data_IF_161532938789
#
_entry.id   IF_161532938789
#
_cell.length_a   1.000
_cell.length_b   1.000
_cell.length_c   1.000
_cell.angle_alpha   90.00
_cell.angle_beta   90.00
_cell.angle_gamma   90.00
#
_symmetry.space_group_name_H-M   'P 1'
#
loop_
_entity.id
_entity.type
_entity.pdbx_description
1 polymer ?
#
# COMPACT_ATOMS: atom_id res chain seq x y z
N UNK A 1 -14.56 -2.86 -28.19
CA UNK A 1 -13.03 -2.54 -27.47
C UNK A 1 -13.03 -3.30 -26.19
N UNK A 2 -11.85 -4.67 -26.29
CA UNK A 2 -12.20 -5.21 -25.05
C UNK A 2 -10.92 -4.31 -24.31
N UNK A 3 -11.38 -3.84 -22.78
CA UNK A 3 -10.64 -3.25 -22.00
C UNK A 3 -9.50 -4.06 -21.82
N UNK A 4 -8.69 -2.73 -21.03
CA UNK A 4 -7.52 -3.49 -20.09
C UNK A 4 -7.82 -4.10 -19.05
N UNK A 5 -7.38 -5.68 -19.24
CA UNK A 5 -7.64 -6.74 -17.94
C UNK A 5 -7.49 -5.90 -16.51
N UNK A 6 -8.17 -6.43 -15.66
CA UNK A 6 -7.61 -6.07 -14.26
C UNK A 6 -6.21 -6.29 -14.06
N UNK A 7 -5.59 -5.09 -13.16
CA UNK A 7 -4.45 -5.62 -13.18
C UNK A 7 -3.71 -6.66 -12.00
N UNK A 8 -4.69 -7.08 -11.10
CA UNK A 8 -4.38 -8.44 -10.20
C UNK A 8 -4.46 -9.42 -11.51
N UNK A 9 -5.16 -9.61 -12.39
CA UNK A 9 -5.10 -10.88 -13.23
C UNK A 9 -4.01 -10.59 -13.95
N UNK A 10 -3.66 -9.67 -14.52
CA UNK A 10 -2.45 -9.72 -15.21
C UNK A 10 -0.65 -10.07 -14.72
N UNK A 11 -0.99 -9.72 -13.07
CA UNK A 11 -0.14 -9.94 -12.30
C UNK A 11 0.20 -11.47 -12.20
N UNK A 12 -0.95 -11.84 -11.54
CA UNK A 12 -1.17 -13.64 -11.50
C UNK A 12 -0.97 -14.78 -13.03
N UNK A 13 -1.40 -14.03 -14.07
CA UNK A 13 -0.84 -14.24 -15.40
C UNK A 13 0.44 -14.46 -15.61
N UNK A 14 1.14 -13.47 -15.51
CA UNK A 14 2.72 -13.02 -15.59
C UNK A 14 3.33 -13.73 -14.65
N UNK A 15 2.89 -14.12 -13.08
CA UNK A 15 3.61 -14.92 -12.38
C UNK A 15 3.63 -16.61 -12.78
N UNK A 16 2.28 -17.04 -13.36
CA UNK A 16 2.59 -18.52 -13.80
C UNK A 16 2.68 -18.28 -14.90
N UNK A 17 3.08 -17.33 -16.01
CA UNK A 17 3.86 -17.61 -17.01
C UNK A 17 5.48 -17.86 -16.81
N UNK A 18 5.80 -16.97 -16.11
CA UNK A 18 7.56 -17.17 -15.54
C UNK A 18 7.65 -18.43 -14.86
N UNK A 19 7.15 -18.58 -13.99
CA UNK A 19 7.22 -20.13 -13.20
C UNK A 19 7.07 -21.13 -14.68
N UNK A 20 6.08 -21.26 -15.04
CA UNK A 20 5.85 -22.19 -16.28
C UNK A 20 7.01 -22.01 -17.62
N UNK A 21 7.71 -20.84 -17.99
CA UNK A 21 9.23 -20.93 -18.42
C UNK A 21 10.09 -21.20 -17.91
N UNK A 22 10.19 -20.76 -16.50
CA UNK A 22 11.81 -21.38 -15.88
C UNK A 22 11.70 -22.98 -15.65
N UNK A 23 10.20 -23.38 -16.00
CA UNK A 23 10.87 -25.27 -15.77
C UNK A 23 11.37 -25.45 -17.50
N UNK A 24 11.20 -24.64 -18.41
CA UNK A 24 11.23 -24.94 -19.70
C UNK A 24 9.38 -25.32 -20.48
N UNK A 25 8.61 -25.15 -19.41
CA UNK A 25 7.18 -25.70 -20.46
C UNK A 25 6.77 -24.89 -21.32
N UNK A 26 6.13 -25.39 -22.08
CA UNK A 26 5.06 -25.02 -22.99
C UNK A 26 3.76 -24.68 -22.45
N UNK A 27 2.96 -24.39 -23.25
CA UNK A 27 1.20 -23.44 -23.16
C UNK A 27 0.56 -25.13 -22.81
N UNK A 28 1.02 -26.29 -23.63
CA UNK A 28 0.72 -27.84 -23.40
C UNK A 28 0.73 -28.45 -22.33
N UNK A 29 2.18 -28.01 -21.79
CA UNK A 29 2.65 -28.70 -20.50
C UNK A 29 1.67 -28.49 -19.48
N UNK A 30 1.20 -27.01 -19.26
CA UNK A 30 0.17 -26.40 -18.61
C UNK A 30 -1.31 -27.10 -18.75
N UNK A 31 -1.46 -26.94 -20.18
CA UNK A 31 -2.89 -27.09 -20.71
C UNK A 31 -3.44 -28.95 -19.65
N UNK A 32 -2.23 -29.60 -19.89
CA UNK A 32 -1.93 -31.06 -19.57
C UNK A 32 -2.71 -31.14 -17.69
N UNK A 33 -2.04 -30.50 -17.37
CA UNK A 33 -1.98 -30.28 -15.66
C UNK A 33 -3.36 -29.87 -15.34
N UNK A 34 -4.18 -29.11 -15.62
CA UNK A 34 -5.50 -28.76 -16.01
C UNK A 34 -6.09 -28.69 -16.60
N UNK A 35 -6.38 -30.22 -17.53
CA UNK A 35 -7.02 -31.16 -18.55
C UNK A 35 -7.65 -29.91 -19.10
N UNK A 36 -7.40 -29.18 -19.72
CA UNK A 36 -8.08 -28.35 -20.64
C UNK A 36 -7.14 -27.49 -22.07
N UNK A 37 -7.31 -26.66 -22.65
CA UNK A 37 -7.39 -26.30 -23.75
C UNK A 37 -6.29 -25.14 -23.52
N UNK A 38 -4.79 -25.39 -24.37
CA UNK A 38 -3.56 -24.58 -24.40
C UNK A 38 -4.41 -23.31 -24.45
N UNK A 39 -5.42 -22.60 -25.08
CA UNK A 39 -6.09 -21.02 -25.33
C UNK A 39 -6.03 -20.86 -23.88
N UNK A 40 -7.13 -21.83 -23.00
CA UNK A 40 -6.97 -21.61 -21.78
C UNK A 40 -6.27 -20.59 -20.94
N UNK A 41 -4.92 -21.77 -20.42
CA UNK A 41 -3.98 -21.33 -20.09
C UNK A 41 -3.65 -19.74 -20.80
N UNK A 42 -3.43 -19.83 -22.22
CA UNK A 42 -2.57 -18.21 -22.58
C UNK A 42 -3.56 -16.95 -22.26
N UNK A 43 -4.99 -17.22 -22.32
CA UNK A 43 -6.14 -16.13 -21.51
C UNK A 43 -5.66 -15.87 -20.11
N UNK A 44 -5.38 -16.71 -19.40
CA UNK A 44 -4.79 -16.81 -17.89
C UNK A 44 -3.90 -15.82 -17.81
N UNK A 45 -2.68 -16.53 -18.39
CA UNK A 45 -1.26 -15.57 -18.53
C UNK A 45 -1.18 -14.25 -19.08
N UNK A 46 -2.14 -13.68 -20.00
CA UNK A 46 -2.39 -12.17 -20.84
C UNK A 46 -3.17 -11.88 -19.70
N UNK A 47 -3.73 -12.46 -18.98
CA UNK A 47 -4.71 -11.89 -17.57
C UNK A 47 -6.43 -11.18 -18.41
N UNK A 48 -6.26 -12.09 -19.41
CA UNK A 48 -8.24 -11.85 -20.60
C UNK A 48 -8.71 -12.51 -19.88
N UNK A 49 -8.68 -13.82 -19.01
CA UNK A 49 -9.63 -14.47 -18.30
C UNK A 49 -8.98 -14.94 -16.64
N UNK A 50 -9.76 -15.07 -16.02
CA UNK A 50 -9.53 -15.35 -14.47
C UNK A 50 -9.23 -16.82 -14.37
N UNK A 51 -8.29 -16.94 -13.47
CA UNK A 51 -8.15 -18.35 -12.97
C UNK A 51 -9.26 -18.93 -11.46
N UNK A 52 -9.76 -20.30 -11.42
CA UNK A 52 -9.88 -20.67 -10.32
C UNK A 52 -8.72 -20.96 -8.92
N UNK A 53 -9.63 -20.94 -7.45
CA UNK A 53 -8.50 -20.98 -6.55
C UNK A 53 -7.36 -22.49 -6.54
N UNK A 54 -8.65 -23.62 -7.17
CA UNK A 54 -8.17 -25.03 -7.01
C UNK A 54 -6.94 -24.93 -8.23
N UNK A 55 -7.37 -24.44 -9.61
CA UNK A 55 -6.69 -24.89 -10.97
C UNK A 55 -5.06 -23.86 -10.53
N UNK A 56 -5.65 -22.41 -9.59
CA UNK A 56 -4.34 -21.82 -9.44
C UNK A 56 -3.61 -22.55 -8.72
N UNK A 57 -3.93 -23.62 -7.27
CA UNK A 57 -2.75 -23.66 -6.35
C UNK A 57 -2.37 -24.97 -7.19
N UNK A 58 -3.17 -26.20 -8.11
CA UNK A 58 -2.56 -26.71 -8.84
C UNK A 58 -1.56 -26.77 -9.99
N UNK A 59 -1.41 -26.01 -10.91
CA UNK A 59 -0.47 -25.01 -11.41
C UNK A 59 0.78 -24.60 -10.32
N UNK A 60 0.77 -23.52 -9.32
CA UNK A 60 1.20 -23.28 -8.41
C UNK A 60 2.22 -24.61 -7.87
N UNK A 61 2.02 -25.75 -7.57
CA UNK A 61 2.15 -26.83 -7.23
C UNK A 61 3.27 -27.69 -7.94
N UNK A 62 2.33 -27.75 -9.09
CA UNK A 62 3.42 -28.56 -10.10
C UNK A 62 4.65 -27.45 -10.62
N UNK A 63 4.53 -26.26 -10.70
CA UNK A 63 5.50 -25.35 -10.96
C UNK A 63 6.33 -25.46 -9.33
N UNK A 64 6.18 -26.12 -8.77
CA UNK A 64 7.83 -25.74 -7.42
C UNK A 64 7.79 -24.39 -6.95
N UNK A 65 6.03 -23.64 -6.82
CA UNK A 65 6.62 -22.35 -6.52
C UNK A 65 6.29 -22.38 -4.53
N UNK A 66 7.25 -21.70 -4.05
CA UNK A 66 7.52 -21.50 -2.76
C UNK A 66 6.11 -21.49 -1.86
N UNK A 67 6.01 -22.04 -1.02
CA UNK A 67 4.63 -22.03 -0.33
C UNK A 67 4.03 -20.14 -0.16
N UNK A 68 5.57 -19.42 0.64
CA UNK A 68 4.87 -18.22 0.86
C UNK A 68 4.68 -17.30 -0.30
N UNK A 69 5.02 -17.42 -1.13
CA UNK A 69 4.15 -17.31 -2.86
C UNK A 69 2.98 -17.78 -3.48
N UNK A 70 2.69 -18.81 -2.97
CA UNK A 70 1.34 -19.63 -3.38
C UNK A 70 0.38 -18.98 -2.41
N UNK A 71 1.22 -18.87 -1.27
CA UNK A 71 -0.40 -18.14 -0.35
C UNK A 71 -0.47 -17.01 -0.69
N UNK A 72 0.57 -15.59 -1.22
CA UNK A 72 0.25 -15.14 -1.60
C UNK A 72 -0.53 -14.83 -3.15
N UNK A 73 -0.05 -15.48 -3.90
CA UNK A 73 -0.85 -15.67 -5.11
C UNK A 73 -2.47 -16.25 -5.28
N UNK A 74 -2.42 -16.53 -4.57
CA UNK A 74 -3.53 -17.35 -3.65
C UNK A 74 -4.66 -16.61 -3.10
N UNK A 75 -4.11 -15.40 -2.45
CA UNK A 75 -5.00 -14.35 -1.59
C UNK A 75 -5.55 -13.58 -2.67
N UNK A 76 -4.48 -12.56 -3.99
CA UNK A 76 -4.74 -12.19 -4.81
C UNK A 76 -6.13 -12.68 -5.00
N UNK A 77 -5.91 -14.08 -5.52
CA UNK A 77 -7.30 -14.88 -6.09
C UNK A 77 -8.31 -14.81 -5.64
N UNK A 78 -8.20 -14.87 -4.48
CA UNK A 78 -9.30 -15.25 -3.49
C UNK A 78 -9.97 -14.31 -3.49
N UNK A 79 -9.51 -12.59 -2.79
CA UNK A 79 -9.86 -11.29 -2.67
C UNK A 79 -10.95 -10.93 -3.67
N UNK A 80 -10.10 -11.66 -4.91
CA UNK A 80 -10.94 -10.52 -5.94
C UNK A 80 -12.09 -11.09 -6.38
N UNK A 81 -12.73 -12.03 -5.21
CA UNK A 81 -13.98 -12.70 -5.45
C UNK A 81 -14.71 -12.14 -4.21
N UNK A 82 -14.37 -12.10 -3.27
CA UNK A 82 -14.84 -11.75 -2.28
C UNK A 82 -15.29 -10.19 -2.20
N UNK A 83 -16.57 -9.96 -1.84
CA UNK A 83 -17.55 -8.41 -1.23
C UNK A 83 -15.88 -7.66 -0.41
N UNK A 84 -15.33 -7.30 -0.71
CA UNK A 84 -14.48 -6.50 0.23
C UNK A 84 -15.51 -4.95 0.54
N UNK A 85 -14.78 -4.53 2.22
CA UNK A 85 -15.03 -3.41 2.48
C UNK A 85 -15.01 -2.08 1.76
N UNK A 86 -14.14 -1.78 0.57
CA UNK A 86 -14.27 -0.83 -0.25
C UNK A 86 -15.52 -1.77 -1.22
N UNK A 87 -16.14 -1.95 -1.35
CA UNK A 87 -17.13 -2.01 -2.53
C UNK A 87 -18.56 -1.12 -1.77
N UNK A 88 -18.14 -0.90 -0.80
CA UNK A 88 -19.33 0.06 0.25
C UNK A 88 -19.29 1.44 -0.45
N UNK A 89 -18.37 1.80 -0.95
CA UNK A 89 -17.62 2.80 -1.18
C UNK A 89 -17.42 2.84 -2.88
N UNK A 90 -18.41 3.04 -3.87
CA UNK A 90 -18.24 2.81 -5.43
C UNK A 90 -18.14 4.51 -6.21
N UNK A 91 -18.43 5.28 -5.25
CA UNK A 91 -18.69 6.59 -5.39
C UNK A 91 -16.65 7.44 -5.50
N UNK A 92 -16.00 6.38 -4.55
CA UNK A 92 -14.74 7.01 -4.14
C UNK A 92 -13.83 6.20 -4.94
N UNK A 93 -14.39 4.93 -5.39
CA UNK A 93 -13.27 4.20 -5.70
C UNK A 93 -13.18 3.76 -6.74
N UNK A 94 -12.43 3.76 -8.15
CA UNK A 94 -12.30 3.12 -9.16
C UNK A 94 -11.91 1.71 -9.23
N UNK A 95 -12.58 1.03 -10.45
CA UNK A 95 -12.05 -0.58 -10.38
C UNK A 95 -10.27 -0.59 -10.20
N UNK A 96 -9.76 0.50 -10.90
CA UNK A 96 -8.49 0.56 -10.33
C UNK A 96 -8.07 0.71 -9.37
N UNK A 97 -8.89 1.35 -8.38
CA UNK A 97 -8.48 1.83 -7.01
C UNK A 97 -8.74 0.69 -6.09
N UNK A 98 -9.97 -0.15 -6.69
CA UNK A 98 -10.25 -1.68 -5.52
C UNK A 98 -9.30 -2.55 -6.17
N UNK A 99 -9.05 -2.57 -7.34
CA UNK A 99 -7.69 -3.78 -7.91
C UNK A 99 -6.49 -3.11 -6.39
N UNK A 100 -5.99 -2.10 -6.71
CA UNK A 100 -5.32 -1.94 -6.14
C UNK A 100 -5.22 -2.11 -4.14
N UNK A 101 -6.82 -1.59 -3.74
CA UNK A 101 -6.99 -2.06 -1.94
C UNK A 101 -6.80 -3.73 -2.05
N UNK A 102 -7.46 -4.58 -3.02
CA UNK A 102 -6.92 -6.03 -3.38
C UNK A 102 -5.64 -6.55 -3.11
N UNK A 103 -4.58 -6.04 -3.56
CA UNK A 103 -3.16 -5.92 -3.59
C UNK A 103 -2.91 -5.99 -3.00
N UNK A 104 -2.67 -4.63 -2.33
CA UNK A 104 -2.19 -3.70 -0.78
C UNK A 104 -2.26 -4.89 0.38
N UNK A 105 -3.64 -5.16 0.26
CA UNK A 105 -4.14 -6.16 1.58
C UNK A 105 -3.60 -7.34 1.49
N UNK A 106 -2.55 -7.83 0.32
CA UNK A 106 -1.82 -9.42 -0.09
C UNK A 106 -0.63 -9.02 0.04
N UNK A 107 -0.13 -7.79 0.06
CA UNK A 107 1.08 -7.37 0.17
C UNK A 107 1.81 -7.74 1.25
N UNK A 108 3.24 -8.90 0.91
CA UNK A 108 3.93 -8.54 2.79
C UNK A 108 5.02 -7.87 2.65
N UNK A 109 5.54 -7.03 1.81
CA UNK A 109 5.83 -5.82 2.10
C UNK A 109 5.70 -4.36 0.93
N UNK A 110 5.64 -3.04 1.33
CA UNK A 110 5.68 -1.90 0.91
C UNK A 110 6.28 -0.95 0.84
N UNK A 111 6.85 -1.04 -0.38
CA UNK A 111 7.64 0.45 0.10
C UNK A 111 7.46 1.17 -0.31
N UNK A 112 6.79 3.02 -0.25
CA UNK A 112 6.66 3.79 -0.29
C UNK A 112 7.58 4.92 -0.62
N UNK A 113 7.46 6.14 -1.54
CA UNK A 113 7.83 7.01 -1.67
C UNK A 113 6.68 8.35 -1.85
N UNK A 114 7.01 9.15 -1.01
CA UNK A 114 5.97 10.51 -1.25
C UNK A 114 6.68 11.70 -1.43
N UNK A 115 6.34 12.09 -2.31
CA UNK A 115 7.30 13.75 -2.67
C UNK A 115 6.21 14.56 -2.52
N UNK A 116 5.16 14.71 -2.24
CA UNK A 116 4.04 15.87 -2.13
C UNK A 116 3.34 15.79 -1.20
N UNK A 117 3.23 15.19 -0.38
CA UNK A 117 2.03 14.31 0.68
C UNK A 117 2.86 13.59 1.58
N UNK A 118 2.00 13.97 2.85
CA UNK A 118 1.77 12.46 3.76
C UNK A 118 1.35 11.45 3.23
N UNK A 119 2.12 9.91 2.75
CA UNK A 119 1.21 8.45 2.30
C UNK A 119 -0.29 8.35 3.28
N UNK A 120 -1.11 8.14 2.38
CA UNK A 120 -2.43 7.85 3.06
C UNK A 120 -2.54 7.07 4.37
N UNK A 121 -1.31 5.84 4.47
CA UNK A 121 -1.53 5.11 5.39
C UNK A 121 -0.96 5.69 6.85
N UNK A 122 -0.41 6.95 6.59
CA UNK A 122 0.18 7.08 7.62
C UNK A 122 -0.70 8.77 8.72
N UNK A 123 -1.82 9.06 7.47
CA UNK A 123 -2.42 10.60 7.38
C UNK A 123 -3.23 10.18 8.77
N UNK A 124 -3.28 11.46 9.78
CA UNK A 124 -4.44 11.48 10.40
C UNK A 124 -5.56 12.11 10.23
N UNK A 125 -6.66 11.54 10.53
CA UNK A 125 -8.11 11.90 10.48
C UNK A 125 -8.39 13.19 10.08
N UNK A 126 -7.56 14.15 10.79
CA UNK A 126 -7.54 15.82 10.14
C UNK A 126 -6.71 15.89 8.84
N UNK A 127 -5.85 15.06 8.99
CA UNK A 127 -5.08 15.38 7.51
C UNK A 127 -5.35 15.16 6.53
N UNK A 128 -6.34 13.95 6.70
CA UNK A 128 -6.81 12.96 5.66
C UNK A 128 -7.98 14.03 5.23
N UNK A 129 -9.19 14.75 6.09
CA UNK A 129 -9.70 15.26 5.82
C UNK A 129 -9.82 17.18 4.80
N UNK A 130 -8.65 17.33 5.48
CA UNK A 130 -7.95 18.29 4.78
C UNK A 130 -7.61 18.68 3.45
N UNK A 131 -7.26 16.80 3.51
CA UNK A 131 -6.95 17.07 2.20
C UNK A 131 -7.44 16.13 0.93
N UNK A 132 -8.99 15.76 1.50
CA UNK A 132 -10.03 15.26 0.94
C UNK A 132 -11.31 16.93 0.40
N UNK A 133 -11.11 18.31 1.65
CA UNK A 133 -11.68 19.06 1.32
C UNK A 133 -10.58 20.17 -0.22
N UNK A 134 -9.72 19.71 0.23
CA UNK A 134 -8.86 20.86 -0.98
C UNK A 134 -8.81 19.91 -2.28
N UNK A 135 -9.60 18.60 -2.11
CA UNK A 135 -9.12 17.61 -3.75
C UNK A 135 -10.57 18.29 -4.29
N UNK A 136 -10.30 18.97 -5.64
CA UNK A 136 -11.83 19.64 -6.54
C UNK A 136 -12.49 18.42 -7.06
N UNK A 137 -12.20 16.84 -6.93
CA UNK A 137 -12.57 16.02 -7.71
C UNK A 137 -13.35 15.32 -6.91
N UNK A 138 -13.95 15.91 -5.55
CA UNK A 138 -15.09 15.19 -4.91
C UNK A 138 -16.16 16.27 -4.64
N UNK A 139 -17.20 15.92 -5.61
CA UNK A 139 -18.55 16.22 -6.03
C UNK A 139 -19.53 17.19 -4.95
N UNK A 140 -19.18 16.66 -3.25
CA UNK A 140 -19.82 17.34 -2.39
C UNK A 140 -19.42 16.39 -0.91
N UNK A 141 -20.01 16.86 -0.21
CA UNK A 141 -19.49 16.56 1.48
C UNK A 141 -19.85 15.29 1.48
N UNK A 142 -20.21 14.75 1.25
CA UNK A 142 -20.83 12.62 1.23
C UNK A 142 -19.26 12.17 0.77
N UNK A 143 -18.79 12.70 -0.46
CA UNK A 143 -17.64 12.05 -1.12
C UNK A 143 -16.54 12.35 -0.36
N UNK A 144 -16.80 13.47 -0.18
CA UNK A 144 -15.23 13.40 1.12
C UNK A 144 -15.40 13.02 2.03
N UNK A 145 -16.31 12.81 3.17
CA UNK A 145 -16.59 11.72 3.71
C UNK A 145 -16.03 10.79 3.54
N UNK A 146 -16.70 9.89 2.63
CA UNK A 146 -16.32 8.36 2.08
C UNK A 146 -14.90 8.24 1.82
N UNK A 147 -13.96 9.46 1.17
CA UNK A 147 -12.64 9.55 0.76
C UNK A 147 -11.96 9.31 2.31
N UNK A 148 -12.62 9.67 3.17
CA UNK A 148 -11.47 9.64 4.47
C UNK A 148 -11.81 8.28 5.32
N UNK A 149 -12.95 8.35 5.01
CA UNK A 149 -13.24 6.63 5.74
C UNK A 149 -12.72 5.67 5.22
N UNK A 150 -12.48 5.63 3.49
CA UNK A 150 -11.73 4.81 2.74
C UNK A 150 -10.21 4.51 3.20
N UNK A 151 -9.64 5.95 3.85
CA UNK A 151 -8.17 6.38 3.88
C UNK A 151 -8.20 5.06 5.23
N UNK A 152 -9.15 5.66 6.42
CA UNK A 152 -8.99 5.00 7.13
C UNK A 152 -9.68 3.69 7.60
N UNK A 153 -10.04 3.03 6.71
CA UNK A 153 -10.72 1.55 6.65
C UNK A 153 -9.06 1.10 6.02
N UNK A 154 -8.67 1.20 5.30
CA UNK A 154 -7.29 0.76 4.23
C UNK A 154 -6.25 1.31 5.62
N UNK A 155 -6.06 2.04 6.71
CA UNK A 155 -5.13 2.22 7.30
C UNK A 155 -5.45 1.07 8.21
N UNK A 156 -6.72 0.85 9.09
CA UNK A 156 -7.35 -0.62 9.94
C UNK A 156 -6.75 -2.05 8.96
N UNK A 157 -7.07 -2.02 7.87
CA UNK A 157 -6.75 -3.46 7.38
C UNK A 157 -5.03 -3.47 7.21
N UNK A 158 -4.33 -2.65 6.99
CA UNK A 158 -2.78 -2.94 6.27
C UNK A 158 -2.16 -3.06 7.62
N UNK A 159 -2.32 -1.39 8.45
CA UNK A 159 -1.52 -1.49 9.96
C UNK A 159 -1.93 -1.68 10.97
N UNK A 160 -3.07 -2.37 11.39
CA UNK A 160 -3.52 -3.45 12.48
C UNK A 160 -3.76 -4.45 12.17
N UNK A 161 -3.99 -5.02 10.99
CA UNK A 161 -5.12 -6.67 10.71
C UNK A 161 -3.75 -7.24 10.09
N UNK A 162 -2.81 -6.54 9.11
CA UNK A 162 -2.13 -7.46 7.94
C UNK A 162 -0.83 -7.09 8.48
N UNK A 163 -0.19 -6.48 8.79
CA UNK A 163 1.20 -5.80 9.34
C UNK A 163 2.16 -6.30 8.57
N UNK A 164 2.22 -6.19 7.24
CA UNK A 164 2.90 -6.10 5.91
C UNK A 164 4.20 -5.24 6.62
N UNK A 165 5.28 -5.91 6.10
CA UNK A 165 6.54 -4.72 6.16
C UNK A 165 6.34 -3.46 5.71
N UNK A 166 6.92 -2.55 6.57
CA UNK A 166 6.35 -1.12 5.74
C UNK A 166 7.43 -0.03 5.46
N UNK A 167 8.02 0.46 4.23
CA UNK A 167 8.91 1.29 4.26
C UNK A 167 8.46 2.12 4.08
N UNK A 168 8.63 3.89 4.30
CA UNK A 168 8.11 5.22 3.86
C UNK A 168 9.26 6.11 3.87
N UNK A 169 9.92 6.56 2.68
CA UNK A 169 10.54 8.18 2.65
C UNK A 169 9.54 8.61 1.95
N UNK A 170 9.46 9.80 2.56
CA UNK A 170 9.05 11.17 2.70
C UNK A 170 9.97 12.40 2.27
N UNK A 171 9.75 13.04 1.38
CA UNK A 171 10.65 14.18 1.08
C UNK A 171 10.61 15.20 2.26
N UNK A 172 11.35 16.30 2.56
CA UNK A 172 10.73 17.10 3.52
C UNK A 172 9.95 18.19 2.68
N UNK A 173 9.92 18.71 1.39
CA UNK A 173 9.42 19.17 0.98
C UNK A 173 7.39 19.39 1.27
N UNK A 174 7.59 17.93 1.17
CA UNK A 174 6.13 17.31 1.67
C UNK A 174 5.49 17.56 3.03
N UNK A 175 6.63 18.19 4.10
CA UNK A 175 6.15 17.77 5.30
C UNK A 175 6.04 19.64 5.80
N UNK A 176 7.09 20.18 4.76
CA UNK A 176 6.73 21.77 5.20
C UNK A 176 5.55 22.28 4.04
N UNK A 177 4.43 21.36 3.26
CA UNK A 177 3.53 22.11 2.91
C UNK A 177 2.75 22.02 3.96
N UNK A 178 1.50 23.00 4.32
CA UNK A 178 0.77 23.43 5.34
C UNK A 178 -0.38 22.73 4.75
N UNK A 179 -0.89 21.71 5.24
CA UNK A 179 -2.46 21.30 5.51
C UNK A 179 -3.14 21.63 6.02
N UNK A 180 -4.44 21.81 6.05
CA UNK A 180 -5.15 22.51 7.06
C UNK A 180 -4.99 22.89 8.34
N UNK A 181 -3.77 23.99 8.46
CA UNK A 181 -3.46 24.92 9.24
C UNK A 181 -2.36 23.89 10.36
N UNK A 182 -2.08 24.65 11.22
CA UNK A 182 -0.74 24.59 12.35
C UNK A 182 -1.82 23.20 13.55
N UNK A 183 -3.37 23.45 13.69
CA UNK A 183 -3.81 22.33 14.41
C UNK A 183 -3.99 20.85 13.79
N UNK A 184 -4.00 21.04 12.35
CA UNK A 184 -4.17 19.84 11.50
C UNK A 184 -2.76 19.27 11.40
N UNK A 185 -1.30 19.75 11.24
CA UNK A 185 -0.24 20.12 10.82
C UNK A 185 0.38 19.48 12.25
N UNK A 186 0.11 19.61 13.05
CA UNK A 186 1.11 19.21 14.48
C UNK A 186 1.04 17.73 14.91
N UNK A 187 -0.69 17.70 15.10
CA UNK A 187 -1.06 15.91 15.17
C UNK A 187 -0.32 14.92 14.37
N UNK A 188 -0.06 15.33 12.94
CA UNK A 188 0.45 14.68 11.74
C UNK A 188 1.53 14.55 11.85
N UNK A 189 2.40 15.37 12.23
CA UNK A 189 4.08 15.63 12.55
C UNK A 189 4.48 14.69 13.79
N UNK A 190 3.60 14.95 14.77
CA UNK A 190 3.83 13.94 15.96
C UNK A 190 3.32 12.71 15.56
N UNK A 191 2.59 12.27 15.15
CA UNK A 191 2.38 10.76 14.44
C UNK A 191 3.52 10.06 13.83
N UNK A 192 3.96 11.03 12.84
CA UNK A 192 4.97 10.52 11.77
C UNK A 192 6.24 10.67 12.72
N UNK A 193 7.06 10.95 13.23
CA UNK A 193 7.75 11.45 14.78
C UNK A 193 7.74 10.20 15.69
N UNK A 194 6.51 9.80 16.02
CA UNK A 194 6.63 8.18 16.67
C UNK A 194 6.72 7.40 16.09
N UNK A 195 6.32 7.09 14.76
CA UNK A 195 6.44 6.07 14.12
C UNK A 195 8.10 5.93 13.44
N UNK A 196 8.63 7.12 13.22
CA UNK A 196 10.01 6.89 12.81
C UNK A 196 10.73 7.33 14.13
N UNK A 197 10.40 7.17 15.12
CA UNK A 197 10.91 6.46 16.32
C UNK A 197 10.78 5.50 16.74
N UNK A 198 10.10 4.33 16.52
CA UNK A 198 9.62 3.04 16.39
C UNK A 198 8.47 3.13 17.76
N UNK A 199 8.19 4.17 18.17
CA UNK A 199 7.47 4.19 19.26
C UNK A 199 5.89 3.66 19.31
N UNK A 200 5.71 4.21 17.83
CA UNK A 200 4.21 4.79 17.19
C UNK A 200 3.52 3.30 17.06
N UNK A 201 2.37 3.02 17.27
CA UNK A 201 1.33 1.88 17.26
C UNK A 201 1.13 2.65 16.04
N UNK A 202 1.04 1.69 15.05
CA UNK A 202 0.81 2.28 13.56
C UNK A 202 -0.61 2.05 13.48
N UNK A 203 -1.66 1.84 14.26
CA UNK A 203 -3.45 1.85 14.29
C UNK A 203 -3.78 2.49 15.37
N UNK A 204 -3.36 3.58 16.29
CA UNK A 204 -3.90 4.00 16.84
C UNK A 204 -4.35 5.49 16.36
N UNK A 205 -5.86 5.15 15.95
CA UNK A 205 -6.94 6.09 15.50
C UNK A 205 -7.39 6.83 16.86
N UNK A 206 -7.22 7.72 17.26
CA UNK A 206 -8.10 8.39 18.30
C UNK A 206 -9.41 8.50 17.82
N UNK A 207 -9.66 7.92 18.78
CA UNK A 207 -11.02 7.95 19.31
C UNK A 207 -11.35 8.51 20.37
N UNK A 208 -12.23 9.94 19.80
CA UNK A 208 -12.40 11.08 20.83
C UNK A 208 -13.91 11.49 20.26
N UNK A 209 -15.01 11.49 21.13
CA UNK A 209 -16.10 11.81 21.06
C UNK A 209 -16.94 11.13 20.79
N UNK A 210 -17.70 10.30 22.25
CA UNK A 210 -18.93 9.55 22.23
C UNK A 210 -18.94 10.40 23.94
N UNK A 211 -19.64 11.62 23.87
CA UNK A 211 -20.30 11.96 25.23
C UNK A 211 -21.71 10.99 25.99
N UNK A 212 -21.39 10.25 26.92
CA UNK A 212 -22.32 9.43 27.26
C UNK A 212 -22.27 9.03 29.04
N UNK A 213 -22.97 10.06 29.79
CA UNK A 213 -23.25 9.87 31.19
C UNK A 213 -23.26 8.34 31.87
N UNK A 214 -22.69 8.23 32.92
CA UNK A 214 -22.89 8.06 33.95
C UNK A 214 -22.25 6.87 34.61
N UNK A 215 -21.68 7.37 35.88
CA UNK A 215 -21.48 6.27 37.20
C UNK A 215 -20.19 5.63 37.28
N UNK A 216 -19.39 5.98 38.59
CA UNK A 216 -18.50 5.72 39.64
C UNK A 216 -17.41 4.33 39.50
N UNK A 217 -16.63 5.50 40.17
CA UNK A 217 -15.05 4.68 40.73
C UNK A 217 -14.02 4.05 40.43
N UNK A 218 -13.05 4.43 40.61
CA UNK A 218 -11.61 4.03 41.09
C UNK A 218 -11.43 3.06 40.25
N UNK A 219 -10.02 3.64 39.41
CA UNK A 219 -8.77 2.64 39.39
C UNK A 219 -7.65 3.50 38.70
N UNK A 220 -6.77 4.51 39.20
CA UNK A 220 -5.23 5.06 39.25
C UNK A 220 -4.77 3.96 38.37
N UNK A 221 -4.16 4.44 36.99
CA UNK A 221 -3.42 3.17 35.75
C UNK A 221 -3.13 3.82 35.32
N UNK A 222 -2.03 4.92 35.32
CA UNK A 222 -1.38 5.18 34.39
C UNK A 222 -0.27 4.42 33.96
N UNK A 223 -0.47 3.33 33.11
CA UNK A 223 0.96 3.00 32.45
C UNK A 223 0.71 3.35 31.35
N UNK A 224 1.80 4.26 31.59
CA UNK A 224 2.51 4.96 30.03
C UNK A 224 3.36 3.47 28.76
N UNK A 225 2.50 3.42 28.30
CA UNK A 225 2.98 2.45 26.80
C UNK A 225 4.00 2.68 26.46
N UNK A 226 5.11 1.93 27.05
CA UNK A 226 6.51 2.34 26.68
C UNK A 226 6.39 1.28 25.30
N UNK A 227 6.00 1.21 24.21
CA UNK A 227 5.40 0.60 23.32
C UNK A 227 6.89 0.28 22.81
N UNK A 228 6.95 -1.19 22.70
CA UNK A 228 8.89 -1.24 21.90
C UNK A 228 8.23 -1.16 20.72
N UNK A 229 9.81 -0.70 19.87
CA UNK A 229 9.48 -0.39 18.11
C UNK A 229 8.49 -1.47 17.46
N UNK A 230 7.64 -0.80 16.57
CA UNK A 230 7.21 -1.75 15.47
C UNK A 230 8.05 -1.92 14.64
N UNK A 231 8.80 -3.22 14.28
CA UNK A 231 9.82 -3.34 13.46
C UNK A 231 9.60 -3.14 12.02
N UNK A 232 8.00 -3.61 12.10
CA UNK A 232 7.09 -3.29 10.60
C UNK A 232 7.56 -2.39 10.18
N UNK A 233 7.60 -1.00 10.50
CA UNK A 233 6.96 0.14 10.20
C UNK A 233 8.41 0.98 10.10
N UNK A 234 8.82 1.23 9.73
CA UNK A 234 10.56 2.23 9.06
C UNK A 234 9.68 3.83 8.07
N UNK A 235 10.15 4.48 8.80
CA UNK A 235 10.16 5.89 8.05
C UNK A 235 11.12 6.60 8.51
N UNK A 236 11.50 7.54 7.10
CA UNK A 236 13.18 8.41 6.40
C UNK A 236 12.18 9.55 6.32
N UNK A 237 12.64 10.47 6.45
CA UNK A 237 12.75 11.89 5.93
C UNK A 237 13.80 12.06 4.12
N UNK A 238 13.57 12.24 3.19
CA UNK A 238 14.33 12.91 2.50
C UNK A 238 15.03 14.53 2.47
N UNK A 239 16.04 14.95 3.40
CA UNK A 239 16.18 16.40 3.12
C UNK A 239 16.45 16.60 1.77
N UNK A 240 16.11 18.17 2.26
CA UNK A 240 16.87 19.05 1.18
C UNK A 240 17.79 18.90 0.49
N UNK A 241 18.95 18.98 1.35
CA UNK A 241 20.25 18.78 1.08
C UNK A 241 20.58 17.79 0.19
N UNK A 242 19.65 16.31 0.32
CA UNK A 242 20.32 15.62 -0.44
C UNK A 242 20.27 15.83 -2.11
N UNK A 243 19.49 17.52 -2.65
CA UNK A 243 19.64 17.66 -3.96
C UNK A 243 18.61 16.29 -4.85
N UNK A 244 19.30 16.39 -6.03
CA UNK A 244 19.08 15.60 -6.81
C UNK A 244 19.22 14.43 -6.72
N UNK A 245 18.18 13.22 -6.49
CA UNK A 245 17.95 12.14 -5.66
C UNK A 245 17.81 11.06 -7.11
N UNK A 246 17.40 9.90 -6.99
CA UNK A 246 16.73 8.38 -8.07
C UNK A 246 15.40 8.57 -8.33
N UNK A 247 14.70 9.70 -7.22
CA UNK A 247 13.67 9.58 -7.85
C UNK A 247 12.54 11.06 -8.47
N UNK A 248 13.70 11.90 -8.55
CA UNK A 248 13.34 13.13 -8.84
C UNK A 248 12.86 13.33 -10.10
N UNK A 249 12.88 12.52 -11.00
CA UNK A 249 11.93 12.68 -12.47
C UNK A 249 10.92 11.58 -12.47
N UNK A 250 10.39 11.06 -11.09
CA UNK A 250 8.98 10.42 -10.70
C UNK A 250 8.39 11.25 -9.42
N UNK A 251 6.83 10.93 -9.93
CA UNK A 251 6.23 11.15 -8.81
C UNK A 251 6.16 10.40 -7.90
N UNK A 252 5.22 10.38 -6.69
CA UNK A 252 4.97 9.56 -5.35
C UNK A 252 4.76 8.08 -6.09
N UNK A 253 5.08 7.13 -5.13
CA UNK A 253 5.28 5.45 -5.90
C UNK A 253 4.89 4.58 -4.68
N UNK A 254 4.32 3.56 -5.10
CA UNK A 254 4.30 2.36 -4.10
C UNK A 254 4.66 0.97 -4.47
N UNK A 255 5.43 0.51 -4.10
CA UNK A 255 5.39 -0.86 -4.60
C UNK A 255 5.28 -2.09 -3.49
N UNK A 256 4.35 -2.60 -4.38
CA UNK A 256 3.95 -3.92 -3.28
C UNK A 256 4.63 -5.16 -3.91
N UNK A 257 5.06 -5.88 -2.82
CA UNK A 257 6.09 -7.47 -2.83
C UNK A 257 4.98 -8.34 -2.56
N UNK A 258 5.49 -9.24 -2.91
CA UNK A 258 3.94 -10.63 -2.67
C UNK A 258 5.44 -12.08 -2.53
N UNK A 259 5.64 -11.90 -0.98
CA UNK A 259 6.53 -13.04 -0.83
C UNK A 259 7.69 -12.63 -0.90
N UNK A 260 8.91 -13.64 -1.28
CA UNK A 260 10.18 -13.30 -1.54
C UNK A 260 10.87 -13.14 -2.51
N UNK A 261 9.90 -13.75 -4.03
CA UNK A 261 10.50 -13.79 -5.38
C UNK A 261 11.01 -11.94 -5.80
N UNK A 262 11.91 -12.55 -6.47
CA UNK A 262 12.72 -11.38 -6.78
C UNK A 262 11.61 -11.26 -8.01
N UNK A 263 11.15 -10.10 -8.34
CA UNK A 263 10.34 -9.60 -9.54
C UNK A 263 8.88 -9.76 -9.69
N UNK A 264 8.45 -10.78 -8.45
CA UNK A 264 6.68 -10.63 -8.38
C UNK A 264 6.52 -9.61 -7.20
N UNK A 265 5.71 -8.25 -7.65
CA UNK A 265 5.44 -7.11 -7.53
C UNK A 265 4.87 -6.46 -8.26
N UNK A 266 4.60 -5.07 -8.08
CA UNK A 266 3.42 -4.03 -8.48
C UNK A 266 3.49 -2.85 -7.88
N UNK A 267 3.93 -2.03 -8.71
CA UNK A 267 4.33 -0.45 -8.85
C UNK A 267 3.03 0.13 -9.05
N UNK A 268 2.80 1.10 -7.91
CA UNK A 268 1.40 1.90 -7.92
C UNK A 268 2.34 3.33 -8.28
N UNK A 269 2.52 4.23 -9.51
CA UNK A 269 2.30 5.63 -9.61
C UNK A 269 1.23 6.57 -9.42
N UNK A 270 1.39 7.25 -8.36
CA UNK A 270 0.38 8.06 -8.05
C UNK A 270 0.31 9.01 -9.23
N UNK A 271 -0.93 8.90 -10.30
CA UNK A 271 -0.76 9.80 -11.57
C UNK A 271 -2.15 11.20 -11.25
N UNK A 272 -2.43 11.03 -10.93
CA UNK A 272 -4.07 11.89 -10.71
C UNK A 272 -4.18 12.08 -9.05
N UNK A 273 -5.06 13.55 -8.90
CA UNK A 273 -5.70 13.53 -7.60
C UNK A 273 -7.15 12.74 -7.68
N UNK A 274 -7.43 12.24 -6.62
CA UNK A 274 -8.74 11.26 -6.22
C UNK A 274 -8.56 9.77 -6.59
N UNK A 275 -9.38 9.18 -6.09
CA UNK A 275 -9.83 7.78 -6.04
C UNK A 275 -9.18 6.32 -6.07
N UNK A 276 -7.95 6.43 -5.71
CA UNK A 276 -6.61 5.74 -6.25
C UNK A 276 -6.03 5.18 -7.62
N UNK A 277 -6.79 6.23 -8.34
CA UNK A 277 -6.28 5.93 -9.76
C UNK A 277 -4.50 6.40 -9.53
N UNK A 278 -4.23 5.56 -10.78
CA UNK A 278 -2.37 5.23 -10.76
C UNK A 278 -2.35 4.51 -11.73
N UNK A 279 -1.13 4.40 -12.52
CA UNK A 279 -0.24 3.27 -13.19
C UNK A 279 0.11 1.98 -12.56
N UNK A 280 -0.37 1.34 -12.59
CA UNK A 280 0.45 0.18 -12.54
C UNK A 280 1.32 -0.73 -13.19
N UNK A 281 2.53 -1.30 -12.97
CA UNK A 281 3.59 -1.80 -13.40
C UNK A 281 3.54 -2.95 -12.60
N UNK A 282 3.58 -4.17 -13.37
CA UNK A 282 4.08 -5.67 -13.14
C UNK A 282 5.56 -6.33 -13.75
N UNK A 283 5.47 -5.94 -14.77
CA UNK A 283 6.77 -6.20 -15.47
C UNK A 283 8.23 -6.21 -14.15
N UNK A 284 8.96 -7.50 -14.16
CA UNK A 284 9.74 -8.35 -13.28
C UNK A 284 10.83 -7.18 -13.13
N UNK A 285 11.09 -6.70 -14.78
CA UNK A 285 12.14 -5.47 -14.73
C UNK A 285 11.68 -4.01 -14.38
N UNK A 286 10.79 -3.90 -14.18
CA UNK A 286 10.19 -2.81 -13.86
C UNK A 286 10.29 -2.53 -12.27
N UNK A 287 9.73 -3.54 -11.86
CA UNK A 287 10.05 -3.80 -10.06
C UNK A 287 10.76 -4.05 -9.92
N UNK A 288 11.78 -4.42 -10.58
CA UNK A 288 13.63 -4.24 -10.32
C UNK A 288 14.04 -2.77 -10.09
N UNK A 289 13.58 -2.26 -11.21
CA UNK A 289 14.07 -0.70 -11.81
C UNK A 289 13.66 -0.16 -10.09
N UNK A 290 12.01 -0.49 -9.54
CA UNK A 290 11.78 0.47 -8.66
C UNK A 290 12.11 -0.03 -7.62
N UNK A 291 12.51 -0.96 -7.39
CA UNK A 291 13.36 -1.45 -5.85
C UNK A 291 14.78 -0.82 -5.80
N UNK A 292 15.50 -0.93 -7.18
CA UNK A 292 16.44 -0.12 -7.27
C UNK A 292 16.37 1.55 -6.63
N UNK A 293 15.87 1.79 -6.90
CA UNK A 293 15.14 3.14 -6.98
C UNK A 293 14.87 3.84 -5.82
N UNK A 294 14.67 3.01 -5.08
CA UNK A 294 13.80 3.20 -3.84
C UNK A 294 15.11 2.78 -2.44
N UNK A 295 15.76 1.78 -3.00
CA UNK A 295 17.16 1.04 -2.19
C UNK A 295 17.77 2.58 -2.35
N UNK A 296 18.26 2.96 -3.46
CA UNK A 296 19.06 4.88 -3.15
C UNK A 296 18.74 5.62 -2.61
N UNK A 297 16.80 5.85 -2.89
CA UNK A 297 16.10 6.91 -1.78
C UNK A 297 16.52 6.73 -0.56
N UNK A 298 16.12 5.80 0.05
CA UNK A 298 16.70 5.25 1.40
C UNK A 298 17.90 5.46 1.72
N UNK A 299 18.93 4.89 0.72
CA UNK A 299 20.29 5.60 0.93
C UNK A 299 20.31 6.79 1.34
N UNK A 300 19.42 8.12 0.65
CA UNK A 300 20.37 9.19 0.85
C UNK A 300 19.15 10.05 1.59
N UNK A 301 18.41 9.13 2.31
CA UNK A 301 17.24 9.72 3.32
C UNK A 301 18.24 9.81 4.38
N UNK A 302 17.57 10.92 5.57
CA UNK A 302 17.49 10.40 7.26
C UNK A 302 17.63 9.09 7.27
N UNK A 303 18.67 8.58 8.71
CA UNK A 303 18.24 7.66 9.72
C UNK A 303 16.77 7.91 10.35
N UNK A 304 15.95 6.99 10.32
CA UNK A 304 14.54 6.57 11.16
C UNK A 304 14.78 7.38 12.26
N UNK A 305 15.95 7.73 13.11
CA UNK A 305 16.02 8.13 14.46
C UNK A 305 16.09 10.15 13.91
N UNK A 306 16.81 10.27 13.06
CA UNK A 306 17.10 11.61 12.99
C UNK A 306 16.44 12.02 12.00
N UNK A 307 15.21 11.25 11.34
CA UNK A 307 14.17 11.53 10.87
C UNK A 307 12.68 12.36 12.46
N UNK A 308 12.98 11.65 13.17
CA UNK A 308 11.98 11.49 14.22
C UNK A 308 12.58 13.38 15.34
N UNK A 309 13.86 13.23 15.00
CA UNK A 309 14.38 14.55 15.55
C UNK A 309 13.75 15.67 14.66
N UNK A 310 13.96 15.69 13.26
CA UNK A 310 13.73 16.85 12.55
C UNK A 310 12.25 16.74 12.48
N UNK A 311 11.49 15.62 12.58
CA UNK A 311 10.06 15.74 12.73
C UNK A 311 9.29 16.44 14.36
N UNK A 312 10.23 15.92 15.12
CA UNK A 312 9.56 17.24 16.35
C UNK A 312 9.99 18.92 16.61
N UNK A 313 11.30 19.14 15.69
CA UNK A 313 11.77 20.15 15.35
C UNK A 313 10.61 20.44 15.32
N UNK A 314 10.19 20.45 13.72
CA UNK A 314 9.09 21.34 13.12
C UNK A 314 7.92 21.09 13.76
N UNK A 315 7.23 20.61 14.91
CA UNK A 315 6.30 20.97 15.68
C UNK A 315 6.65 21.73 16.65
N UNK A 316 7.75 22.33 17.12
CA UNK A 316 7.96 23.36 18.02
C UNK A 316 7.84 24.52 17.07
N UNK A 317 7.92 24.97 15.74
CA UNK A 317 7.79 26.17 15.06
C UNK A 317 6.21 26.34 14.76
#
# INVERSE_FOLDING_TARGET
>A
MTGTPPMRRRLLGAALRKYRENLGYGLDEAARILECDRSKISRIETGQRGIRAKELRELLTEYGVPDGEQAALLAIAHRGRQHGWWQDYPDVLSDTGQDYMIMEGAAAEILAYESNQVPDLLQTQGYARAVADADPNWAGDEQRLHAVEVKLARQRVVLAERRPRLEFVITEAALHQVVGGSDVMRPQLDRLASLAAGTGVAGATGATGATGTTGATGATGTTGATGAPDPSVSLQVLPFEAGAHAAAGCGSMAILRFGDAPGLGVIHLSALCGGGAGIGLEAAEDVARYIRTFARLRAAALTPAVSARLLRDMTRD
#
